data_IF_540877715731
#
_entry.id   IF_540877715731
#
_cell.length_a   1.000
_cell.length_b   1.000
_cell.length_c   1.000
_cell.angle_alpha   90.00
_cell.angle_beta   90.00
_cell.angle_gamma   90.00
#
_symmetry.space_group_name_H-M   'P 1'
#
loop_
_entity.id
_entity.type
_entity.pdbx_description
1 polymer ?
#
# COMPACT_ATOMS: atom_id res chain seq x y z
N UNK A 1 -10.92 -0.33 -20.22
CA UNK A 1 -9.49 -1.16 -19.89
C UNK A 1 -9.62 -1.00 -18.10
N UNK A 2 -8.84 -2.35 -17.88
CA UNK A 2 -8.88 -2.18 -16.31
C UNK A 2 -7.79 -2.02 -16.33
N UNK A 3 -7.68 -1.03 -15.33
CA UNK A 3 -6.69 -0.39 -14.49
C UNK A 3 -6.26 -1.72 -13.11
N UNK A 4 -4.91 -1.68 -12.96
CA UNK A 4 -4.42 -2.25 -11.86
C UNK A 4 -3.21 -1.30 -11.06
N UNK A 5 -3.84 -0.88 -10.29
CA UNK A 5 -3.07 -0.30 -8.94
C UNK A 5 -2.57 -0.99 -8.18
N UNK A 6 -1.20 -0.48 -7.35
CA UNK A 6 -0.69 -1.18 -6.15
C UNK A 6 0.05 0.21 -5.29
N UNK A 7 -0.96 0.07 -4.39
CA UNK A 7 -0.21 0.60 -2.80
C UNK A 7 1.14 -0.49 -2.09
N UNK A 8 2.29 0.41 -1.88
CA UNK A 8 3.28 0.19 -0.99
C UNK A 8 3.30 0.73 0.17
N UNK A 9 3.34 0.40 1.01
CA UNK A 9 3.22 0.75 2.98
C UNK A 9 4.56 0.44 2.93
N UNK A 10 5.50 1.94 3.12
CA UNK A 10 6.68 0.90 4.18
C UNK A 10 6.95 1.71 5.10
N UNK A 11 7.68 1.13 6.22
CA UNK A 11 7.66 1.13 7.64
C UNK A 11 6.38 1.88 8.24
N UNK A 12 5.47 1.94 8.04
CA UNK A 12 4.26 2.26 8.84
C UNK A 12 4.38 1.28 10.23
N UNK A 13 3.80 2.30 11.11
CA UNK A 13 4.15 1.71 12.53
C UNK A 13 2.95 1.60 13.47
N UNK A 14 1.39 2.06 12.71
CA UNK A 14 0.56 1.95 13.36
C UNK A 14 -0.53 0.94 12.69
N UNK A 15 -1.04 -0.27 13.47
CA UNK A 15 -1.91 -1.32 13.19
C UNK A 15 -3.15 -0.32 12.68
N UNK A 16 -3.69 0.77 13.37
CA UNK A 16 -5.14 0.74 12.97
C UNK A 16 -4.78 2.01 11.91
N UNK A 17 -3.66 2.64 11.06
CA UNK A 17 -3.54 3.05 10.09
C UNK A 17 -3.15 2.36 8.61
N UNK A 18 -2.74 1.38 8.95
CA UNK A 18 -2.40 0.38 7.81
C UNK A 18 -4.09 0.01 7.84
N UNK A 19 -4.66 -0.60 8.55
CA UNK A 19 -6.25 -1.82 8.43
C UNK A 19 -7.17 -0.07 8.09
N UNK A 20 -6.89 1.18 7.68
CA UNK A 20 -7.69 2.37 7.36
C UNK A 20 -7.14 2.40 6.43
N UNK A 21 -6.27 2.13 5.34
CA UNK A 21 -5.61 2.05 3.96
C UNK A 21 -5.83 1.42 3.56
N UNK A 22 -6.11 -0.26 4.06
CA UNK A 22 -6.76 -1.45 3.43
C UNK A 22 -8.31 -1.12 3.15
N UNK A 23 -8.85 -0.76 3.91
CA UNK A 23 -10.59 -0.15 3.84
C UNK A 23 -10.42 0.63 2.76
N UNK A 24 -10.15 1.79 2.88
CA UNK A 24 -10.39 2.96 1.88
C UNK A 24 -9.58 2.05 0.53
N UNK A 25 -8.40 1.19 -0.01
CA UNK A 25 -8.51 1.09 -0.80
C UNK A 25 -9.16 -0.09 -1.84
N UNK A 26 -9.72 -0.84 -1.15
CA UNK A 26 -10.70 -1.89 -1.29
C UNK A 26 -11.95 -1.06 -1.94
N UNK A 27 -12.27 0.09 -1.06
CA UNK A 27 -13.42 0.68 -1.94
C UNK A 27 -12.68 1.33 -3.00
N UNK A 28 -12.09 1.91 -3.09
CA UNK A 28 -11.18 2.61 -4.64
C UNK A 28 -11.05 1.17 -5.32
N UNK A 29 -10.85 -0.34 -5.35
CA UNK A 29 -10.36 -0.83 -6.12
C UNK A 29 -9.56 -0.92 -6.87
N UNK A 30 -8.48 -0.92 -5.55
CA UNK A 30 -6.91 -1.09 -5.61
C UNK A 30 -6.53 -2.57 -5.79
N UNK A 31 -6.03 -2.71 -6.56
CA UNK A 31 -5.72 -4.31 -7.11
C UNK A 31 -4.88 -5.00 -5.78
N UNK A 32 -3.76 -4.52 -5.00
CA UNK A 32 -2.94 -5.22 -4.02
C UNK A 32 -2.00 -4.31 -3.40
N UNK A 33 -1.64 -4.67 -2.47
CA UNK A 33 -1.22 -4.17 -0.94
C UNK A 33 -0.04 -4.50 -0.88
N UNK A 34 0.97 -4.12 -0.81
CA UNK A 34 2.54 -4.42 -0.38
C UNK A 34 3.05 -4.16 1.09
N UNK A 35 3.30 -4.64 1.63
CA UNK A 35 3.50 -4.66 3.40
C UNK A 35 4.82 -4.55 3.00
N UNK A 36 5.88 -3.35 3.52
CA UNK A 36 7.52 -3.08 3.45
C UNK A 36 7.96 -3.30 5.01
N UNK A 37 9.17 -3.80 5.52
CA UNK A 37 9.70 -3.63 6.71
C UNK A 37 8.40 -3.34 7.92
N UNK A 38 8.33 -3.11 8.57
CA UNK A 38 7.83 -2.69 9.96
C UNK A 38 6.05 -2.84 9.87
N UNK A 39 5.66 -2.42 8.54
CA UNK A 39 4.26 -2.40 8.46
C UNK A 39 3.65 -3.27 8.81
N UNK A 40 2.54 -3.11 9.75
CA UNK A 40 1.73 -4.39 10.79
C UNK A 40 1.07 -4.89 9.25
N UNK A 41 0.91 -6.42 9.31
CA UNK A 41 0.28 -7.21 8.37
C UNK A 41 -1.13 -7.75 9.53
N UNK A 42 -1.72 -8.13 8.03
CA UNK A 42 -3.41 -8.36 9.07
C UNK A 42 -3.09 -9.52 9.72
N UNK A 43 -2.60 -10.43 9.86
CA UNK A 43 -2.16 -11.36 10.73
C UNK A 43 -0.50 -11.08 11.34
N UNK A 44 -0.84 -11.68 12.63
CA UNK A 44 0.64 -11.70 13.32
C UNK A 44 1.50 -12.77 13.20
N UNK A 45 2.72 -13.09 13.35
CA UNK A 45 3.85 -13.87 13.22
C UNK A 45 3.73 -15.16 12.94
N UNK A 46 2.39 -15.74 13.94
CA UNK A 46 2.14 -16.90 13.72
C UNK A 46 0.76 -16.88 12.99
N UNK A 47 0.23 -16.62 12.25
CA UNK A 47 -0.59 -16.78 11.57
C UNK A 47 -1.78 -16.57 11.59
N UNK A 48 -2.35 -15.60 13.18
CA UNK A 48 -3.34 -15.42 13.28
C UNK A 48 -4.18 -14.16 13.21
N UNK A 49 -4.93 -14.17 12.57
CA UNK A 49 -5.85 -12.78 12.72
C UNK A 49 -5.86 -11.43 13.70
N UNK A 50 -5.13 -10.25 13.67
CA UNK A 50 -5.10 -9.57 14.37
C UNK A 50 -6.36 -8.66 14.79
N UNK A 51 -7.57 -9.14 15.76
CA UNK A 51 -8.37 -8.43 15.76
C UNK A 51 -8.20 -7.32 15.98
N UNK A 52 -7.12 -6.37 16.02
CA UNK A 52 -7.24 -4.78 15.96
C UNK A 52 -7.36 -4.08 14.73
N UNK A 53 -6.57 -5.56 13.33
CA UNK A 53 -6.15 -4.49 12.45
C UNK A 53 -8.07 -5.38 11.63
N UNK A 54 -8.41 -6.34 11.78
CA UNK A 54 -10.10 -6.41 11.37
C UNK A 54 -10.95 -5.77 11.83
N UNK A 55 -11.20 -5.13 12.71
CA UNK A 55 -11.85 -4.12 13.58
C UNK A 55 -11.99 -2.57 12.89
N UNK A 56 -10.91 -2.44 12.13
CA UNK A 56 -10.75 -1.05 11.19
C UNK A 56 -10.81 -1.66 9.95
N UNK A 57 -10.09 -2.70 9.36
CA UNK A 57 -10.15 -2.86 7.86
C UNK A 57 -11.52 -3.67 7.68
N UNK A 58 -12.40 -4.38 8.71
CA UNK A 58 -13.70 -4.58 7.97
C UNK A 58 -14.12 -5.43 6.68
N UNK A 59 -12.93 -5.93 7.08
CA UNK A 59 -12.75 -7.45 5.92
C UNK A 59 -12.02 -6.80 4.84
N UNK A 60 -11.72 -6.26 4.66
CA UNK A 60 -10.75 -5.57 3.26
C UNK A 60 -9.25 -6.63 3.01
N UNK A 61 -8.84 -6.83 4.09
CA UNK A 61 -7.81 -7.79 4.10
C UNK A 61 -7.78 -9.21 3.19
N UNK A 62 -9.71 -9.55 3.05
CA UNK A 62 -10.06 -10.85 2.61
C UNK A 62 -10.26 -10.77 1.32
N UNK A 63 -9.97 -9.29 0.85
CA UNK A 63 -10.84 -8.89 -0.36
C UNK A 63 -9.96 -9.12 -1.71
N UNK A 64 -8.89 -7.73 -1.08
CA UNK A 64 -7.75 -7.12 -1.68
C UNK A 64 -6.56 -8.01 -1.08
N UNK A 65 -5.72 -8.51 -2.75
CA UNK A 65 -4.54 -9.19 -2.51
C UNK A 65 -3.48 -8.37 -1.84
N UNK A 66 -2.93 -9.35 -0.85
CA UNK A 66 -1.33 -8.75 -0.25
C UNK A 66 -0.22 -9.16 0.51
N UNK A 67 0.60 -8.74 0.02
CA UNK A 67 2.04 -9.70 0.65
C UNK A 67 2.71 -8.44 1.51
N UNK A 68 3.82 -9.36 2.10
CA UNK A 68 4.86 -8.63 3.32
C UNK A 68 6.10 -8.87 2.50
N UNK A 69 7.34 -7.78 2.19
CA UNK A 69 8.45 -8.07 1.99
C UNK A 69 9.34 -7.24 2.84
N UNK A 70 10.71 -7.47 2.70
CA UNK A 70 11.11 -7.16 3.88
C UNK A 70 12.38 -5.81 3.22
N UNK A 71 12.18 -5.71 1.75
CA UNK A 71 12.99 -4.98 0.73
C UNK A 71 11.95 -4.12 0.09
N UNK A 72 12.22 -2.85 -0.34
CA UNK A 72 11.53 -2.33 -1.29
C UNK A 72 12.26 -1.87 -2.64
N UNK A 73 13.46 -2.37 -2.94
CA UNK A 73 14.43 -2.07 -3.73
C UNK A 73 13.89 -2.41 -5.27
N UNK A 74 13.68 -4.32 -4.98
CA UNK A 74 13.15 -5.16 -5.95
C UNK A 74 12.00 -5.19 -6.51
N UNK A 75 11.00 -4.38 -5.63
CA UNK A 75 9.64 -4.48 -5.74
C UNK A 75 9.88 -3.36 -7.13
N UNK A 76 10.47 -1.88 -6.35
CA UNK A 76 9.84 -1.08 -7.33
C UNK A 76 10.70 -1.10 -8.73
N UNK A 77 11.76 -2.16 -8.83
CA UNK A 77 12.51 -2.04 -10.29
C UNK A 77 11.52 -3.38 -10.60
N UNK A 78 10.78 -4.05 -10.18
CA UNK A 78 9.89 -5.05 -10.85
C UNK A 78 9.17 -4.22 -11.71
N UNK A 79 8.17 -3.43 -10.74
CA UNK A 79 6.83 -2.95 -11.16
C UNK A 79 7.25 -1.84 -12.35
N UNK A 80 8.16 -1.45 -12.44
CA UNK A 80 8.99 -0.27 -13.79
C UNK A 80 9.14 -0.85 -14.91
N UNK A 81 10.04 -2.11 -14.19
CA UNK A 81 9.94 -3.15 -16.01
C UNK A 81 8.59 -3.38 -16.31
N UNK A 82 7.24 -4.23 -15.46
CA UNK A 82 6.38 -4.27 -15.62
C UNK A 82 5.42 -3.08 -16.74
N UNK A 83 5.94 -1.91 -16.54
CA UNK A 83 5.23 -0.67 -16.84
C UNK A 83 4.62 -0.19 -16.16
N UNK A 84 4.51 -0.27 -14.31
CA UNK A 84 3.99 0.57 -13.88
C UNK A 84 4.61 2.05 -13.63
N UNK A 85 3.57 2.95 -13.24
CA UNK A 85 3.97 4.35 -13.00
C UNK A 85 3.58 4.51 -11.45
N UNK A 86 5.56 4.41 -11.02
CA UNK A 86 5.89 4.88 -9.81
C UNK A 86 5.67 5.60 -8.81
N UNK A 87 5.06 6.25 -7.72
CA UNK A 87 4.95 7.12 -7.36
C UNK A 87 5.09 7.12 -5.51
N UNK A 88 6.26 8.66 -5.34
CA UNK A 88 5.78 8.68 -4.23
C UNK A 88 5.23 9.03 -3.52
N UNK A 89 5.07 9.29 -1.79
CA UNK A 89 4.17 10.15 -1.62
C UNK A 89 4.26 10.84 -0.25
N UNK A 90 4.85 11.83 -0.02
CA UNK A 90 5.42 12.71 0.76
C UNK A 90 4.38 13.49 1.20
N UNK A 91 4.26 14.04 2.59
CA UNK A 91 3.66 14.37 3.49
C UNK A 91 4.17 16.00 3.20
N UNK A 92 4.04 16.37 2.00
CA UNK A 92 4.32 17.64 1.42
C UNK A 92 3.51 18.74 1.30
N UNK A 93 3.23 20.15 1.39
CA UNK A 93 1.84 20.50 0.63
C UNK A 93 1.67 20.59 -0.98
N UNK A 94 2.57 19.26 -1.61
CA UNK A 94 2.61 19.49 -2.50
C UNK A 94 1.71 18.22 -3.33
N UNK A 95 0.65 18.12 -3.66
CA UNK A 95 0.01 17.25 -3.74
C UNK A 95 0.43 16.55 -5.65
N UNK A 96 0.34 15.14 -5.11
CA UNK A 96 0.25 13.98 -6.39
C UNK A 96 -0.51 14.86 -7.45
N UNK A 97 -0.13 15.39 -8.59
CA UNK A 97 -1.16 15.57 -9.80
C UNK A 97 -2.24 14.17 -10.25
N UNK A 98 -2.98 14.43 -9.77
CA UNK A 98 -4.01 13.05 -9.80
C UNK A 98 -4.60 13.07 -11.22
N UNK A 99 -4.51 13.85 -12.39
CA UNK A 99 -4.72 13.59 -13.56
C UNK A 99 -3.55 12.64 -14.21
N UNK A 100 -2.33 13.03 -13.96
CA UNK A 100 -1.18 11.97 -13.59
C UNK A 100 -1.90 10.85 -13.85
N UNK A 101 -2.16 10.43 -12.25
CA UNK A 101 -2.21 8.86 -12.66
C UNK A 101 -3.71 8.67 -13.25
N UNK A 102 -4.59 9.52 -13.32
CA UNK A 102 -5.56 8.74 -14.34
C UNK A 102 -5.40 8.77 -15.49
N UNK A 103 -4.06 8.94 -15.97
CA UNK A 103 -3.63 8.64 -17.49
C UNK A 103 -2.91 7.41 -17.38
N UNK A 104 -2.26 6.83 -16.91
CA UNK A 104 -1.41 5.28 -16.64
C UNK A 104 -2.98 4.56 -16.02
N UNK A 105 -2.86 3.22 -16.55
CA UNK A 105 -3.72 1.74 -16.53
C UNK A 105 -2.86 1.33 -15.55
N UNK A 106 -1.60 1.72 -15.00
CA UNK A 106 -0.53 0.97 -13.90
C UNK A 106 0.08 1.70 -13.39
N UNK A 107 -0.66 2.05 -12.23
CA UNK A 107 0.49 2.66 -11.08
C UNK A 107 0.44 1.85 -10.10
N UNK A 108 1.38 2.67 -9.05
CA UNK A 108 2.08 2.33 -8.11
C UNK A 108 2.26 3.99 -7.00
N UNK A 109 1.55 3.43 -5.92
CA UNK A 109 1.78 4.45 -4.98
C UNK A 109 2.56 4.44 -3.69
N UNK A 110 3.56 4.64 -3.61
CA UNK A 110 4.61 4.36 -1.75
C UNK A 110 4.20 5.29 -0.80
N UNK A 111 4.00 5.03 0.24
CA UNK A 111 3.04 5.80 1.55
C UNK A 111 4.52 5.21 2.55
N UNK A 112 5.00 6.20 3.06
CA UNK A 112 6.33 6.19 4.18
C UNK A 112 5.74 6.27 5.26
N UNK A 113 6.34 6.28 6.21
CA UNK A 113 6.25 6.35 7.79
C UNK A 113 6.26 7.88 8.00
N UNK A 114 5.44 7.86 8.92
CA UNK A 114 4.90 9.29 9.31
C UNK A 114 6.11 10.15 10.21
N UNK A 115 6.90 9.28 10.64
CA UNK A 115 8.22 10.34 10.89
C UNK A 115 9.14 10.30 9.97
N UNK A 116 9.54 9.23 9.37
CA UNK A 116 10.75 9.41 8.42
C UNK A 116 10.46 9.78 6.68
N UNK A 117 9.52 9.55 6.74
CA UNK A 117 8.74 9.75 5.07
C UNK A 117 9.20 8.48 4.64
N UNK A 118 9.32 8.86 2.93
CA UNK A 118 9.93 7.32 2.16
C UNK A 118 11.23 7.31 2.11
N UNK A 119 11.83 6.28 2.11
CA UNK A 119 13.49 5.97 1.65
C UNK A 119 13.84 5.74 0.80
#
# INVERSE_FOLDING_TARGET
MKRTSVIILENLRSIENTASIFRTADGFGVSKIILIGTTPAPIDRFGRKRQAFAKVSLGAENTIDWEHRQEIGSIIDNLKKEGFLVIALEQTPHSVDLKSLTKSNKFAIIAGNEVTGVS
#
